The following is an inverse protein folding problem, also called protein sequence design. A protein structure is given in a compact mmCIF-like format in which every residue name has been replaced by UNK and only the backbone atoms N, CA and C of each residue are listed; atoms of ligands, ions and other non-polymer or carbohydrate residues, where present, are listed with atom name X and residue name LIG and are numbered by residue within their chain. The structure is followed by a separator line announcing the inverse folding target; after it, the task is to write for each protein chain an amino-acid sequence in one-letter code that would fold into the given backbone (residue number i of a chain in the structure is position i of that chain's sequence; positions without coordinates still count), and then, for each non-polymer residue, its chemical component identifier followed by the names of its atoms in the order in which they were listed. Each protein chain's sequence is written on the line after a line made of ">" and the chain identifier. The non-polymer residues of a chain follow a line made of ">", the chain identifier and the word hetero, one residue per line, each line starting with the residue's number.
data_IF_334793575716
#
_entry.id   IF_334793575716
#
_cell.length_a   1.000
_cell.length_b   1.000
_cell.length_c   1.000
_cell.angle_alpha   90.00
_cell.angle_beta   90.00
_cell.angle_gamma   90.00
#
_symmetry.space_group_name_H-M   'P 1'
#
loop_
_entity.id
_entity.type
_entity.pdbx_description
1 polymer ?
#
# COMPACT_ATOMS: atom_id res chain seq x y z
N UNK A 1 0.75 -15.51 2.71
CA UNK A 1 1.74 -14.69 1.65
C UNK A 1 0.57 -14.16 0.63
N UNK A 2 -0.34 -12.79 0.81
CA UNK A 2 -0.99 -12.10 -0.18
C UNK A 2 0.10 -11.55 -0.77
N UNK A 3 0.18 -12.08 -2.40
CA UNK A 3 1.25 -11.86 -3.00
C UNK A 3 0.02 -10.42 -3.85
N UNK A 4 1.33 -9.21 -3.77
CA UNK A 4 0.53 -8.25 -4.26
C UNK A 4 0.32 -8.63 -5.89
N UNK A 5 -0.66 -8.59 -6.74
CA UNK A 5 -0.91 -9.80 -8.17
C UNK A 5 -0.34 -8.68 -9.20
N UNK A 6 -0.35 -7.45 -8.95
CA UNK A 6 0.22 -6.33 -9.79
C UNK A 6 1.52 -6.47 -10.64
N UNK A 7 2.95 -6.76 -9.96
CA UNK A 7 4.16 -7.09 -10.02
C UNK A 7 4.14 -8.26 -11.06
N UNK A 8 3.28 -9.93 -10.72
CA UNK A 8 3.53 -10.88 -11.42
C UNK A 8 2.39 -10.52 -12.48
N UNK A 9 1.62 -9.79 -12.73
CA UNK A 9 0.87 -9.57 -14.11
C UNK A 9 1.42 -8.69 -15.16
N UNK A 10 2.53 -7.35 -14.26
CA UNK A 10 3.82 -6.80 -15.23
C UNK A 10 4.65 -7.67 -16.19
N UNK A 11 5.32 -8.99 -15.05
CA UNK A 11 6.01 -9.73 -15.42
C UNK A 11 5.54 -10.77 -16.50
N UNK A 12 3.94 -11.12 -16.71
CA UNK A 12 3.68 -11.52 -17.77
C UNK A 12 3.44 -11.20 -19.08
N UNK A 13 3.99 -9.72 -19.30
CA UNK A 13 3.40 -9.11 -20.40
C UNK A 13 4.71 -9.35 -21.47
N UNK A 14 3.84 -9.38 -22.38
CA UNK A 14 5.09 -10.10 -24.16
C UNK A 14 5.82 -9.19 -24.20
N UNK A 15 7.29 -9.78 -24.45
CA UNK A 15 8.42 -8.78 -24.53
C UNK A 15 8.46 -7.12 -25.44
N UNK A 16 7.69 -7.67 -26.68
CA UNK A 16 7.15 -6.89 -27.88
C UNK A 16 6.15 -5.26 -27.39
N UNK A 17 5.70 -5.33 -26.10
CA UNK A 17 5.24 -4.59 -25.57
C UNK A 17 6.05 -3.43 -24.68
N UNK A 18 6.56 -2.54 -25.28
CA UNK A 18 7.16 -0.96 -24.87
C UNK A 18 5.88 -0.15 -23.86
N UNK A 19 5.80 -0.79 -22.46
CA UNK A 19 4.94 -0.24 -22.29
C UNK A 19 5.32 0.97 -20.88
N UNK A 20 4.28 1.64 -20.41
CA UNK A 20 4.69 2.76 -19.34
C UNK A 20 3.56 2.34 -18.38
N UNK A 21 4.15 2.47 -16.86
CA UNK A 21 3.24 2.37 -15.85
C UNK A 21 2.45 3.48 -15.99
N UNK A 22 1.21 3.76 -15.74
CA UNK A 22 0.20 4.97 -15.49
C UNK A 22 -0.16 5.09 -14.51
N UNK A 23 -0.63 4.02 -13.96
CA UNK A 23 -1.54 3.64 -12.56
C UNK A 23 -1.67 2.06 -12.12
N UNK A 24 -1.57 2.49 -10.69
CA UNK A 24 -1.84 0.78 -10.19
C UNK A 24 -2.42 0.84 -8.80
N UNK A 25 -3.00 -0.21 -8.67
CA UNK A 25 -3.37 -0.68 -7.25
C UNK A 25 -2.44 -1.83 -6.50
N UNK A 26 -2.85 -2.23 -5.62
CA UNK A 26 -2.55 -3.54 -4.76
C UNK A 26 -2.25 -4.41 -6.10
N UNK A 27 -3.27 -5.06 -6.57
CA UNK A 27 -4.50 -6.18 -7.32
C UNK A 27 -4.20 -5.38 -8.85
N UNK A 28 -4.20 -4.80 -9.47
CA UNK A 28 -3.99 -4.18 -10.92
C UNK A 28 -3.58 -3.17 -11.39
N UNK A 29 -2.74 -3.14 -12.29
CA UNK A 29 -2.01 -1.83 -13.00
C UNK A 29 -2.65 -1.19 -14.43
N UNK A 30 -2.38 -0.47 -14.87
CA UNK A 30 -2.77 0.33 -15.80
C UNK A 30 -1.27 0.88 -16.68
N UNK A 31 -1.44 0.42 -18.13
CA UNK A 31 -0.06 0.65 -18.93
C UNK A 31 -0.79 1.31 -19.84
N UNK A 32 -0.21 1.91 -20.66
CA UNK A 32 0.48 3.09 -21.82
C UNK A 32 1.34 2.26 -23.17
N UNK A 33 1.05 2.73 -23.91
CA UNK A 33 2.16 2.72 -24.89
C UNK A 33 3.26 4.04 -24.10
N UNK A 34 4.75 3.73 -24.44
CA UNK A 34 5.44 4.12 -23.78
C UNK A 34 5.83 5.45 -24.43
N UNK A 35 5.01 5.81 -25.27
CA UNK A 35 5.09 6.86 -26.18
C UNK A 35 4.10 8.03 -25.82
N UNK A 36 3.53 7.83 -24.77
CA UNK A 36 2.28 8.83 -24.26
C UNK A 36 2.82 9.46 -22.76
N UNK A 37 2.96 10.61 -22.47
CA UNK A 37 3.39 11.13 -20.65
C UNK A 37 2.42 10.79 -19.86
N UNK A 38 3.19 10.30 -18.93
CA UNK A 38 2.25 9.65 -17.84
C UNK A 38 1.95 10.88 -16.70
N UNK A 39 0.72 11.41 -16.97
CA UNK A 39 0.12 12.08 -15.85
C UNK A 39 -0.23 11.78 -14.32
N UNK A 40 0.85 11.51 -13.39
CA UNK A 40 0.35 10.88 -12.16
C UNK A 40 -0.77 12.14 -11.35
N UNK A 41 -1.66 11.66 -10.96
CA UNK A 41 -2.39 12.40 -10.11
C UNK A 41 -2.40 12.69 -9.02
N UNK A 42 -2.53 14.01 -8.53
CA UNK A 42 -1.70 14.87 -7.13
C UNK A 42 -2.49 13.80 -6.18
N UNK A 43 -1.74 14.26 -5.17
CA UNK A 43 -2.70 13.46 -3.77
C UNK A 43 -3.92 14.55 -3.45
N UNK A 44 -5.00 13.72 -2.95
CA UNK A 44 -6.45 14.22 -2.69
C UNK A 44 -5.93 14.86 -1.12
N UNK A 45 -4.91 14.51 -0.52
CA UNK A 45 -4.79 14.96 1.07
C UNK A 45 -3.36 15.49 0.69
N UNK A 46 -2.64 16.62 0.41
CA UNK A 46 -1.35 17.01 0.69
C UNK A 46 -0.88 16.77 2.12
N UNK A 47 0.46 16.64 2.14
CA UNK A 47 1.06 16.80 3.74
C UNK A 47 2.37 17.59 4.03
N UNK A 48 3.35 16.79 3.13
CA UNK A 48 4.73 17.21 3.30
C UNK A 48 5.56 16.77 4.47
N UNK A 49 5.18 15.62 4.50
CA UNK A 49 5.92 15.11 6.42
C UNK A 49 6.91 14.22 5.80
N UNK A 50 8.35 15.53 6.75
CA UNK A 50 9.67 14.36 6.52
C UNK A 50 9.87 13.05 7.13
N UNK A 51 9.70 12.09 6.40
CA UNK A 51 9.55 10.56 7.22
C UNK A 51 11.23 10.47 7.39
N UNK A 52 12.22 10.33 6.78
CA UNK A 52 13.25 10.27 6.79
C UNK A 52 14.15 11.13 6.35
N UNK A 53 15.16 11.72 6.27
CA UNK A 53 16.09 12.54 6.03
C UNK A 53 15.98 12.94 4.38
N UNK A 54 15.46 11.21 3.57
CA UNK A 54 16.08 11.56 1.78
C UNK A 54 14.34 10.66 1.41
N UNK A 55 13.12 10.62 2.46
CA UNK A 55 12.19 10.23 2.21
C UNK A 55 11.19 11.45 3.15
N UNK A 56 10.28 12.10 2.26
CA UNK A 56 9.13 12.76 2.32
C UNK A 56 7.40 12.12 2.00
N UNK A 57 7.06 11.76 2.94
CA UNK A 57 5.37 11.63 2.61
C UNK A 57 4.70 12.67 2.08
N UNK A 58 4.62 13.45 0.68
CA UNK A 58 4.26 14.23 0.04
C UNK A 58 2.78 14.33 0.15
N UNK A 59 1.68 13.54 0.26
CA UNK A 59 0.57 13.34 0.73
C UNK A 59 0.05 11.35 0.45
N UNK A 60 -1.76 11.73 0.39
CA UNK A 60 -2.44 10.55 -0.18
C UNK A 60 -3.48 10.56 -0.30
N UNK A 61 -4.11 9.40 -0.84
CA UNK A 61 -5.53 9.41 -1.53
C UNK A 61 -6.00 8.11 -0.86
N UNK A 62 -7.56 8.25 -0.82
CA UNK A 62 -8.31 6.69 -0.72
C UNK A 62 -9.08 7.14 -2.10
N UNK A 63 -9.15 5.89 -2.81
CA UNK A 63 -10.40 5.77 -3.43
C UNK A 63 -11.14 4.03 -3.24
N UNK A 64 -12.40 4.35 -3.43
CA UNK A 64 -12.55 2.70 -3.24
C UNK A 64 -12.17 1.97 -4.61
N UNK A 65 -12.39 0.69 -4.22
CA UNK A 65 -11.59 0.00 -5.27
C UNK A 65 -12.52 -0.16 -6.34
N UNK A 66 -12.08 -0.33 -7.52
CA UNK A 66 -12.74 -0.25 -8.80
C UNK A 66 -13.42 -1.90 -8.68
N UNK A 67 -14.59 -1.96 -9.19
CA UNK A 67 -15.51 -3.28 -9.29
C UNK A 67 -15.14 -3.51 -10.47
N UNK A 68 -14.38 -4.75 -10.12
CA UNK A 68 -14.72 -5.31 -11.75
C UNK A 68 -15.85 -6.21 -12.31
N UNK A 69 -16.23 -5.34 -13.46
CA UNK A 69 -17.79 -5.48 -14.15
C UNK A 69 -17.87 -7.15 -14.44
N UNK A 70 -17.01 -8.08 -14.94
CA UNK A 70 -17.04 -9.60 -15.22
C UNK A 70 -16.56 -10.47 -13.76
N UNK A 71 -15.81 -9.92 -13.18
CA UNK A 71 -15.61 -10.55 -11.77
C UNK A 71 -17.15 -11.27 -10.67
N UNK A 72 -17.22 -12.50 -10.31
CA UNK A 72 -18.70 -12.43 -9.30
C UNK A 72 -18.31 -11.92 -8.58
N UNK A 73 -19.78 -10.48 -8.04
CA UNK A 73 -20.48 -10.09 -7.17
C UNK A 73 -19.38 -10.33 -5.63
N UNK A 74 -18.91 -11.00 -5.16
CA UNK A 74 -18.66 -11.51 -3.75
C UNK A 74 -17.55 -11.43 -3.25
N UNK A 75 -16.91 -9.95 -4.13
CA UNK A 75 -15.64 -9.20 -3.40
C UNK A 75 -16.22 -8.57 -2.28
N UNK A 76 -15.31 -8.91 -1.58
CA UNK A 76 -15.31 -7.85 -0.17
C UNK A 76 -15.38 -6.18 -0.71
N UNK A 77 -16.12 -5.55 0.15
CA UNK A 77 -15.46 -4.35 0.04
C UNK A 77 -14.51 -3.93 0.52
N UNK A 78 -13.28 -3.03 -0.19
CA UNK A 78 -12.56 -2.67 -0.60
C UNK A 78 -11.92 -1.81 -0.47
N UNK A 79 -10.59 -0.59 0.02
CA UNK A 79 -10.14 0.20 -0.35
C UNK A 79 -8.96 0.82 -0.88
N UNK A 80 -8.62 1.19 -1.78
CA UNK A 80 -7.28 1.64 -1.72
C UNK A 80 -6.79 2.74 -1.75
N UNK A 81 -5.50 2.33 -0.61
CA UNK A 81 -4.77 3.98 0.23
C UNK A 81 -3.48 3.74 -1.16
N UNK A 82 -3.09 4.87 -1.87
CA UNK A 82 -2.15 5.40 -2.50
C UNK A 82 -1.20 6.75 -1.58
N UNK A 83 -0.45 6.35 -1.48
CA UNK A 83 0.83 6.86 -0.71
C UNK A 83 1.60 7.26 -1.96
N UNK A 84 1.89 9.02 -1.41
CA UNK A 84 2.92 9.65 -2.21
C UNK A 84 3.93 10.17 -1.59
N UNK A 85 5.09 9.36 -1.90
CA UNK A 85 6.53 9.27 -1.99
C UNK A 85 7.38 10.74 -2.13
N UNK A 86 7.82 11.23 -1.75
CA UNK A 86 9.09 11.97 -2.58
C UNK A 86 10.67 11.77 -2.13
N UNK A 87 11.30 11.34 -3.24
CA UNK A 87 12.43 11.23 -3.07
C UNK A 87 13.81 12.46 -2.69
N UNK A 88 14.21 12.62 -2.45
CA UNK A 88 15.43 13.69 -1.95
C UNK A 88 16.50 13.66 -3.42
N UNK A 89 16.69 12.44 -2.97
CA UNK A 89 18.23 11.39 -3.75
C UNK A 89 17.46 10.92 -4.94
N UNK A 90 16.31 10.58 -5.41
CA UNK A 90 16.18 9.44 -5.96
C UNK A 90 16.09 8.30 -6.01
N UNK A 91 16.11 8.07 -4.53
CA UNK A 91 17.06 6.61 -4.38
C UNK A 91 16.12 6.19 -2.89
N UNK A 92 15.50 4.77 -3.03
CA UNK A 92 14.53 4.74 -1.35
C UNK A 92 16.10 4.02 -0.62
N UNK A 93 16.01 4.42 0.50
CA UNK A 93 16.94 4.24 1.87
C UNK A 93 17.10 2.61 1.71
N UNK A 94 18.66 2.10 1.63
CA UNK A 94 18.53 0.85 2.09
C UNK A 94 18.47 -0.01 3.14
N UNK A 95 17.98 -0.91 3.37
CA UNK A 95 17.22 -1.46 4.40
C UNK A 95 15.74 -1.20 5.19
N UNK A 96 15.27 -0.27 4.64
CA UNK A 96 13.91 0.37 4.83
C UNK A 96 12.78 0.03 4.51
N UNK A 97 11.60 -1.06 4.78
CA UNK A 97 10.70 -1.47 5.11
C UNK A 97 9.25 -0.35 5.06
N UNK A 98 8.13 -0.31 4.17
CA UNK A 98 7.04 -0.28 5.06
C UNK A 98 6.09 -0.76 5.45
N UNK A 99 5.09 -0.83 6.42
CA UNK A 99 4.26 -1.47 7.21
C UNK A 99 3.09 -0.72 7.04
N UNK A 100 1.83 -0.98 6.11
CA UNK A 100 0.76 -0.22 6.26
C UNK A 100 -0.22 -1.20 7.18
N UNK A 101 -1.13 -0.38 8.15
CA UNK A 101 -1.72 -0.98 8.80
C UNK A 101 -3.16 -0.14 9.11
N UNK A 102 -4.23 -0.73 8.31
CA UNK A 102 -5.62 0.16 8.89
C UNK A 102 -6.14 -0.17 10.33
N UNK A 103 -6.23 1.15 10.92
CA UNK A 103 -6.95 1.27 11.96
C UNK A 103 -8.74 1.46 12.34
N UNK A 104 -9.22 1.02 13.41
CA UNK A 104 -10.88 1.37 13.96
C UNK A 104 -10.87 1.66 14.86
N UNK A 105 -11.78 3.36 15.17
CA UNK A 105 -11.22 3.94 16.53
C UNK A 105 -10.30 4.16 17.04
N UNK A 106 -9.12 4.60 15.75
CA UNK A 106 -7.78 4.40 16.12
C UNK A 106 -6.80 3.20 16.64
N UNK A 107 -7.60 2.25 16.96
CA UNK A 107 -6.92 1.06 17.03
C UNK A 107 -6.41 0.39 15.93
N UNK A 108 -5.37 -0.62 16.04
CA UNK A 108 -5.09 -1.35 15.03
C UNK A 108 -6.08 -2.38 14.92
N UNK A 109 -6.71 -3.03 13.68
CA UNK A 109 -7.28 -4.25 13.51
C UNK A 109 -6.68 -5.16 13.99
N UNK A 110 -7.09 -6.37 14.36
CA UNK A 110 -6.61 -7.47 14.60
C UNK A 110 -7.48 -8.88 14.16
N UNK A 111 -7.00 -10.22 13.92
CA UNK A 111 -7.69 -10.87 13.42
C UNK A 111 -7.57 -12.50 13.78
N UNK A 112 -8.59 -12.96 14.17
CA UNK A 112 -8.05 -14.52 15.04
C UNK A 112 -7.01 -15.18 14.04
N UNK A 113 -5.84 -15.74 14.98
CA UNK A 113 -5.37 -16.28 13.96
C UNK A 113 -5.27 -17.51 14.12
N UNK A 114 -5.80 -18.56 13.01
CA UNK A 114 -6.27 -19.41 12.49
C UNK A 114 -7.95 -19.77 12.17
N UNK A 115 -8.73 -20.91 11.67
CA UNK A 115 -9.68 -21.24 11.82
C UNK A 115 -9.86 -22.47 12.94
N UNK A 116 -10.43 -22.28 14.15
CA UNK A 116 -10.61 -23.72 14.98
C UNK A 116 -10.78 -25.21 14.21
N UNK A 117 -9.49 -25.83 14.76
CA UNK A 117 -10.01 -26.97 14.18
C UNK A 117 -10.37 -27.04 15.23
N UNK A 118 -12.00 -27.79 14.34
CA UNK A 118 -13.01 -28.77 15.53
C UNK A 118 -13.00 -29.75 16.36
N UNK A 119 -12.36 -29.33 17.31
CA UNK A 119 -11.60 -30.27 18.48
C UNK A 119 -10.50 -29.89 19.78
N UNK A 120 -10.27 -28.62 19.32
CA UNK A 120 -9.33 -28.32 20.32
C UNK A 120 -9.53 -27.21 20.79
N UNK A 121 -10.00 -26.93 22.01
CA UNK A 121 -10.43 -25.45 22.58
C UNK A 121 -8.82 -25.29 23.17
N UNK A 122 -7.58 -24.58 22.35
CA UNK A 122 -6.55 -24.06 22.71
C UNK A 122 -6.97 -22.46 22.97
N UNK A 123 -6.77 -21.49 24.22
CA UNK A 123 -7.27 -20.42 24.51
C UNK A 123 -6.18 -19.43 24.36
N UNK A 124 -5.24 -19.73 23.74
CA UNK A 124 -3.92 -18.83 23.30
C UNK A 124 -3.99 -18.16 21.79
N UNK A 125 -5.29 -18.47 20.92
CA UNK A 125 -5.55 -17.89 19.66
C UNK A 125 -4.44 -16.18 19.79
N UNK A 126 -3.11 -16.48 19.06
CA UNK A 126 -2.94 -14.52 19.10
C UNK A 126 -3.13 -14.21 18.27
N UNK A 127 -4.31 -13.07 18.61
CA UNK A 127 -4.36 -12.08 16.95
C UNK A 127 -3.59 -11.83 16.46
N UNK A 128 -3.45 -11.70 15.10
CA UNK A 128 -2.43 -11.34 14.57
C UNK A 128 -2.78 -9.70 13.71
N UNK A 129 -2.35 -9.08 14.19
CA UNK A 129 -2.48 -7.67 13.33
C UNK A 129 -2.23 -7.45 11.84
N UNK A 130 -3.84 -6.67 11.57
CA UNK A 130 -4.10 -6.51 10.02
C UNK A 130 -3.06 -5.84 9.74
N UNK A 131 -1.94 -6.17 8.81
CA UNK A 131 -0.88 -5.44 8.09
C UNK A 131 -0.68 -5.72 7.23
N UNK A 132 -0.14 -4.98 5.70
CA UNK A 132 0.88 -4.61 4.76
C UNK A 132 2.14 -4.54 4.53
N UNK A 133 2.86 -5.40 4.25
CA UNK A 133 4.53 -4.97 4.24
C UNK A 133 5.64 -4.96 3.11
N UNK A 134 5.77 -4.31 2.45
CA UNK A 134 6.63 -3.64 1.59
C UNK A 134 8.54 -3.40 1.76
N UNK A 135 8.94 -4.06 1.06
CA UNK A 135 10.34 -3.64 1.16
C UNK A 135 10.64 -2.20 0.96
N UNK A 136 9.95 -1.91 -0.47
CA UNK A 136 9.99 0.00 -0.57
C UNK A 136 8.76 -0.27 -1.72
N UNK A 137 8.54 1.39 -2.00
CA UNK A 137 7.43 1.82 -2.82
C UNK A 137 7.64 1.02 -4.01
N UNK A 138 6.21 0.79 -4.90
CA UNK A 138 6.05 0.15 -5.73
C UNK A 138 6.70 -1.28 -6.40
N UNK A 139 6.94 -2.04 -4.68
CA UNK A 139 8.33 -3.18 -5.26
C UNK A 139 7.59 -4.01 -6.07
N UNK A 140 8.46 -4.11 -7.16
CA UNK A 140 8.36 -4.79 -8.40
C UNK A 140 8.02 -4.52 -9.64
N UNK A 141 7.49 -3.08 -9.72
CA UNK A 141 6.58 -2.15 -10.75
C UNK A 141 7.36 -1.19 -11.41
N UNK A 142 8.42 -0.51 -10.20
CA UNK A 142 9.24 0.58 -11.01
C UNK A 142 11.00 0.16 -10.15
N UNK A 143 12.17 0.18 -11.67
CA UNK A 143 13.42 0.47 -10.44
C UNK A 143 13.80 2.11 -10.16
N UNK A 144 13.29 2.08 -8.27
CA UNK A 144 13.77 3.63 -8.04
C UNK A 144 14.90 3.64 -8.11
N UNK A 145 16.14 3.47 -8.73
CA UNK A 145 17.46 3.96 -9.06
C UNK A 145 17.08 4.92 -10.73
N UNK A 146 16.78 5.33 -10.76
CA UNK A 146 16.68 6.42 -12.01
C UNK A 146 16.71 7.51 -12.18
N UNK A 147 17.88 8.60 -12.63
CA UNK A 147 17.71 9.61 -12.67
C UNK A 147 16.71 11.17 -12.29
N UNK A 148 15.81 10.80 -13.21
CA UNK A 148 15.10 11.25 -13.22
C UNK A 148 13.57 11.33 -12.55
N UNK A 149 13.58 9.88 -11.35
CA UNK A 149 12.98 10.06 -10.18
C UNK A 149 13.54 11.53 -8.88
N UNK A 150 14.53 11.98 -8.81
CA UNK A 150 15.11 12.61 -8.24
C UNK A 150 13.78 14.24 -8.46
N UNK A 151 13.28 14.14 -6.70
CA UNK A 151 12.35 15.40 -6.36
C UNK A 151 10.72 14.95 -7.11
N UNK A 152 10.80 13.41 -7.82
CA UNK A 152 9.24 13.08 -7.95
C UNK A 152 8.75 12.61 -7.36
N UNK A 153 7.29 12.47 -7.47
CA UNK A 153 6.31 11.67 -6.48
C UNK A 153 5.97 10.14 -7.03
N UNK A 154 6.57 9.33 -6.44
CA UNK A 154 5.98 7.68 -6.75
C UNK A 154 5.10 7.80 -5.71
N UNK A 155 3.46 7.04 -6.74
CA UNK A 155 2.44 6.69 -5.68
C UNK A 155 2.56 5.19 -5.58
N UNK A 156 2.42 4.99 -4.13
CA UNK A 156 2.71 3.63 -4.09
C UNK A 156 1.10 3.30 -3.40
N UNK A 157 0.16 2.03 -3.99
CA UNK A 157 -0.90 1.75 -3.99
C UNK A 157 -1.00 0.42 -2.97
N UNK A 158 -1.80 0.34 -1.84
CA UNK A 158 -1.80 -0.88 -0.67
C UNK A 158 -3.24 -0.66 -1.08
N UNK A 159 -3.88 -2.54 -1.00
CA UNK A 159 -5.53 -2.46 -0.66
C UNK A 159 -5.72 -3.07 0.80
N UNK A 160 -6.62 -1.94 1.30
CA UNK A 160 -7.18 -2.16 2.36
C UNK A 160 -8.64 -2.93 2.21
N UNK A 161 -8.42 -4.22 3.01
CA UNK A 161 -9.41 -4.84 3.07
C UNK A 161 -10.40 -4.35 4.27
N UNK A 162 -12.04 -4.15 4.33
CA UNK A 162 -13.21 -3.86 4.97
C UNK A 162 -13.64 -5.08 5.22
N UNK A 163 -13.19 -5.17 6.85
CA UNK A 163 -13.27 -6.60 7.12
C UNK A 163 -14.99 -6.99 7.74
N UNK A 164 -16.02 -7.48 6.86
CA UNK A 164 -17.32 -8.00 7.09
C UNK A 164 -17.38 -8.82 8.54
N UNK A 165 -18.87 -8.83 8.91
CA UNK A 165 -19.57 -7.56 8.41
C UNK A 165 -18.99 -5.66 8.71
N UNK A 166 -18.71 -5.35 7.56
CA UNK A 166 -18.34 -4.24 7.63
C UNK A 166 -20.01 -3.26 8.58
N UNK A 167 -18.98 -2.58 9.80
CA UNK A 167 -19.52 -1.37 10.26
C UNK A 167 -18.89 -0.52 9.14
N UNK A 168 -18.73 0.61 8.61
CA UNK A 168 -17.80 1.23 8.34
C UNK A 168 -16.51 1.66 8.97
N UNK A 169 -15.87 1.22 9.50
CA UNK A 169 -14.68 0.63 10.63
C UNK A 169 -13.61 0.59 10.38
N UNK A 170 -12.76 0.98 8.95
CA UNK A 170 -11.57 1.62 8.48
C UNK A 170 -12.13 2.86 8.78
N UNK A 171 -11.54 3.67 9.99
CA UNK A 171 -11.40 5.04 10.23
C UNK A 171 -9.83 5.89 9.90
N UNK A 172 -8.95 5.20 9.46
CA UNK A 172 -7.27 5.61 9.67
C UNK A 172 -6.23 4.42 8.89
N UNK A 173 -5.44 4.86 9.24
CA UNK A 173 -4.07 4.10 8.52
C UNK A 173 -2.86 4.76 9.46
N UNK A 174 -2.51 3.45 10.21
CA UNK A 174 -0.92 3.69 10.58
C UNK A 174 0.01 3.29 9.32
N UNK A 175 0.82 4.17 8.80
CA UNK A 175 2.36 3.69 7.95
C UNK A 175 3.56 3.84 8.93
N UNK A 176 4.45 3.10 8.77
CA UNK A 176 5.64 2.46 9.41
C UNK A 176 6.33 2.26 9.13
N UNK A 177 7.36 3.20 8.60
CA UNK A 177 8.62 2.67 8.14
C UNK A 177 9.76 2.17 9.12
N UNK A 178 10.56 0.72 8.95
CA UNK A 178 10.49 0.13 9.66
C UNK A 178 12.88 -0.44 9.15
N UNK A 179 13.11 -0.44 10.28
CA UNK A 179 14.51 -2.00 9.66
C UNK A 179 14.22 -2.55 10.49
N UNK A 180 15.10 -3.74 9.70
CA UNK A 180 15.05 -5.32 10.28
C UNK A 180 16.13 -4.93 11.22
N UNK A 181 16.43 -5.38 12.27
CA UNK A 181 18.09 -5.59 13.36
C UNK A 181 17.61 -6.77 13.68
N UNK A 182 19.19 -7.02 14.20
CA UNK A 182 19.05 -8.79 15.25
C UNK A 182 18.58 -8.60 16.11
N UNK A 183 17.38 -9.54 15.95
CA UNK A 183 16.21 -10.13 16.75
C UNK A 183 14.77 -9.17 16.80
N UNK A 184 14.94 -8.76 15.71
CA UNK A 184 13.63 -8.22 15.62
C UNK A 184 13.40 -6.74 14.72
N UNK A 185 12.77 -6.00 14.62
CA UNK A 185 12.77 -4.42 14.10
C UNK A 185 12.80 -3.28 14.60
N UNK A 186 13.24 -1.86 14.26
CA UNK A 186 13.46 -0.83 14.55
C UNK A 186 12.18 0.23 13.79
N UNK A 187 11.23 0.69 14.37
CA UNK A 187 10.29 1.66 13.88
C UNK A 187 11.13 2.76 13.45
N UNK A 188 11.39 3.46 12.03
CA UNK A 188 12.49 4.42 12.27
C UNK A 188 11.64 5.96 11.88
N UNK A 189 10.48 5.17 11.14
CA UNK A 189 9.42 6.39 10.97
C UNK A 189 7.78 5.77 11.94
N UNK A 190 7.27 6.57 12.39
CA UNK A 190 5.63 6.22 12.51
C UNK A 190 4.60 7.04 11.83
N UNK A 191 3.49 7.39 11.14
CA UNK A 191 2.40 8.23 10.40
C UNK A 191 1.25 7.63 10.81
N UNK A 192 0.41 8.43 11.32
CA UNK A 192 -0.88 7.98 11.08
C UNK A 192 -1.96 9.14 10.61
N UNK A 193 -2.84 8.46 9.47
CA UNK A 193 -3.76 9.23 8.97
C UNK A 193 -5.36 9.12 9.24
N UNK A 194 -6.18 9.91 9.73
CA UNK A 194 -7.52 9.62 9.68
C UNK A 194 -8.15 9.11 7.85
N UNK A 195 -8.64 8.30 8.15
CA UNK A 195 -9.68 8.23 6.89
C UNK A 195 -10.96 9.19 7.24
N UNK A 196 -10.48 10.53 6.67
CA UNK A 196 -12.04 11.57 6.42
C UNK A 196 -12.74 11.21 5.62
N UNK A 197 -13.55 10.51 5.34
CA UNK A 197 -14.31 9.90 4.62
C UNK A 197 -15.60 10.67 4.51
N UNK A 198 -15.32 12.37 4.79
CA UNK A 198 -16.45 13.12 4.45
C UNK A 198 -15.54 13.53 2.85
N UNK A 199 -16.42 13.34 1.91
CA UNK A 199 -16.00 14.11 0.48
C UNK A 199 -15.96 15.71 0.96
N UNK A 200 -16.15 16.38 -0.17
CA UNK A 200 -15.54 17.63 -0.45
C UNK A 200 -17.58 17.75 -0.68
#
# INVERSE_FOLDING_TARGET
>A
ATVDAAPTLLDELPAPLAVQLQDQSADWVRVNNAAQPSTLEPPAVELDEVALPSVVLAGYSFAPTPVNPIAPQSASPAMDLILYWQLVDGVWPEGVSISVRPTLKGNLIRVPQGKPNQGESNPEESDQIVQQDRPRPVHGLIKLSAPFLQQQLVADAYRLALAEPAPAGVDGVSVILYQKKDGGFENVAELAFPLDMRGP
#
